data_IF_686118546591
#
_entry.id   IF_686118546591
#
_cell.length_a   1.000
_cell.length_b   1.000
_cell.length_c   1.000
_cell.angle_alpha   90.00
_cell.angle_beta   90.00
_cell.angle_gamma   90.00
#
_symmetry.space_group_name_H-M   'P 1'
#
loop_
_entity.id
_entity.type
_entity.pdbx_description
1 polymer ?
#
# COMPACT_ATOMS: atom_id res chain seq x y z
N UNK A 1 27.28 30.26 -21.91
CA UNK A 1 27.86 30.12 -20.18
C UNK A 1 26.65 30.73 -19.70
N UNK A 2 25.80 29.95 -18.39
CA UNK A 2 26.23 29.39 -17.29
C UNK A 2 24.69 29.81 -16.44
N UNK A 3 24.16 28.90 -15.79
CA UNK A 3 24.22 28.55 -14.85
C UNK A 3 23.26 27.55 -14.58
N UNK A 4 23.85 25.86 -14.29
CA UNK A 4 22.73 24.61 -13.52
C UNK A 4 22.21 25.60 -11.93
N UNK A 5 21.43 25.45 -11.73
CA UNK A 5 21.37 26.00 -10.11
C UNK A 5 20.03 24.57 -9.60
N UNK A 6 19.68 23.85 -9.54
CA UNK A 6 18.66 22.99 -8.45
C UNK A 6 18.42 23.66 -7.30
N UNK A 7 17.35 24.51 -7.38
CA UNK A 7 16.71 24.92 -6.14
C UNK A 7 16.73 23.51 -5.00
N UNK A 8 17.45 23.56 -4.59
CA UNK A 8 17.93 22.47 -3.41
C UNK A 8 16.70 23.30 -2.10
N UNK A 9 15.42 21.95 -2.41
CA UNK A 9 14.28 22.44 -1.10
C UNK A 9 14.91 22.53 0.05
N UNK A 10 14.42 23.83 0.70
CA UNK A 10 15.19 23.96 1.82
C UNK A 10 15.51 23.19 2.99
N UNK A 11 16.16 22.84 3.07
CA UNK A 11 16.42 21.87 4.29
C UNK A 11 16.69 22.76 6.13
N UNK A 12 15.38 22.59 6.39
CA UNK A 12 15.51 23.11 7.43
C UNK A 12 16.54 23.14 8.55
N UNK A 13 17.26 24.06 9.40
CA UNK A 13 18.14 23.46 10.36
C UNK A 13 17.83 22.73 11.11
N UNK A 14 18.59 21.86 12.10
CA UNK A 14 18.29 21.19 13.27
C UNK A 14 17.40 21.63 14.10
N UNK A 15 17.78 22.95 14.85
CA UNK A 15 16.68 23.64 15.44
C UNK A 15 15.23 24.02 15.17
N UNK A 16 14.60 24.43 13.77
CA UNK A 16 13.82 24.00 13.03
C UNK A 16 13.25 23.04 12.81
N UNK A 17 13.74 21.82 12.71
CA UNK A 17 13.64 20.65 12.90
C UNK A 17 12.60 20.41 13.91
N UNK A 18 13.27 20.31 15.29
CA UNK A 18 12.71 20.40 16.27
C UNK A 18 11.63 21.00 17.04
N UNK A 19 11.85 22.57 16.50
CA UNK A 19 10.07 23.58 16.43
C UNK A 19 9.69 23.17 15.50
N UNK A 20 9.64 22.15 14.39
CA UNK A 20 8.34 21.95 13.21
C UNK A 20 7.82 20.90 14.30
N UNK A 21 8.87 19.75 15.28
CA UNK A 21 8.42 18.37 15.66
C UNK A 21 7.35 19.05 17.04
N UNK A 22 7.51 20.27 17.48
CA UNK A 22 6.83 21.04 18.91
C UNK A 22 5.27 21.42 18.14
N UNK A 23 5.64 22.08 16.95
CA UNK A 23 4.10 22.93 16.58
C UNK A 23 3.37 21.46 15.80
N UNK A 24 3.80 20.87 15.16
CA UNK A 24 3.01 19.64 14.98
C UNK A 24 2.17 18.42 16.27
N UNK A 25 3.10 18.50 17.28
CA UNK A 25 2.62 17.96 18.26
C UNK A 25 1.92 19.01 18.97
N UNK A 26 1.47 20.08 19.17
CA UNK A 26 1.20 21.57 20.06
C UNK A 26 -0.24 22.15 19.19
N UNK A 27 -0.26 21.95 17.81
CA UNK A 27 -1.52 22.09 17.39
C UNK A 27 -3.07 21.94 18.07
N UNK A 28 -3.49 22.45 19.02
CA UNK A 28 -4.67 21.90 19.92
C UNK A 28 -5.91 22.17 18.44
N UNK A 29 -6.10 20.37 17.84
CA UNK A 29 -7.31 20.46 16.80
C UNK A 29 -7.08 19.15 16.50
N UNK A 30 -6.25 18.85 16.16
CA UNK A 30 -5.90 17.58 15.09
C UNK A 30 -6.08 16.43 16.16
N UNK A 31 -6.96 16.23 17.10
CA UNK A 31 -7.41 15.13 17.09
C UNK A 31 -7.84 14.08 16.53
N UNK A 32 -7.13 13.24 16.56
CA UNK A 32 -6.72 12.12 15.38
C UNK A 32 -7.80 11.00 15.83
N UNK A 33 -9.13 11.25 14.95
CA UNK A 33 -10.39 10.70 15.40
C UNK A 33 -10.31 9.27 14.35
N UNK A 34 -10.05 8.18 15.14
CA UNK A 34 -9.69 6.52 14.18
C UNK A 34 -10.87 6.11 15.14
N UNK A 35 -11.54 5.60 13.59
CA UNK A 35 -12.62 4.83 14.26
C UNK A 35 -12.16 3.55 13.16
N UNK A 36 -12.08 2.44 14.47
CA UNK A 36 -11.40 1.25 14.15
C UNK A 36 -12.72 0.61 13.03
N UNK A 37 -14.00 0.51 12.76
CA UNK A 37 -14.30 -0.16 11.85
C UNK A 37 -14.05 0.29 10.86
N UNK A 38 -14.44 1.68 10.47
CA UNK A 38 -13.67 2.48 9.14
C UNK A 38 -12.48 1.21 8.61
N UNK A 39 -11.49 1.17 9.92
CA UNK A 39 -10.05 0.42 9.21
C UNK A 39 -10.52 -1.16 8.88
N UNK A 40 -10.93 -2.03 9.47
CA UNK A 40 -11.44 -3.12 8.91
C UNK A 40 -12.00 -3.19 8.11
N UNK A 41 -13.58 -1.97 7.69
CA UNK A 41 -13.98 -2.29 6.47
C UNK A 41 -12.95 -1.68 5.53
N UNK A 42 -11.93 -0.63 5.52
CA UNK A 42 -11.06 -0.27 4.00
C UNK A 42 -9.96 -1.73 4.42
N UNK A 43 -9.47 -2.61 5.21
CA UNK A 43 -8.99 -4.09 4.98
C UNK A 43 -9.70 -4.85 4.00
N UNK A 44 -10.69 -5.27 4.75
CA UNK A 44 -11.88 -6.26 3.55
C UNK A 44 -12.15 -5.67 1.78
N UNK A 45 -11.72 -4.25 1.93
CA UNK A 45 -11.48 -3.83 0.29
C UNK A 45 -10.33 -4.23 -0.39
N UNK A 46 -9.66 -3.48 0.41
CA UNK A 46 -8.07 -4.24 -0.11
C UNK A 46 -7.77 -5.37 -0.22
N UNK A 47 -8.31 -6.20 0.57
CA UNK A 47 -8.20 -7.99 0.16
C UNK A 47 -9.28 -8.20 -0.99
N UNK A 48 -10.55 -7.28 -1.36
CA UNK A 48 -11.38 -7.69 -2.35
C UNK A 48 -10.68 -7.11 -3.83
N UNK A 49 -10.15 -6.16 -3.60
CA UNK A 49 -9.37 -5.64 -4.67
C UNK A 49 -8.18 -6.67 -5.23
N UNK A 50 -7.52 -7.22 -4.32
CA UNK A 50 -6.12 -8.10 -4.32
C UNK A 50 -6.49 -9.61 -4.89
N UNK A 51 -7.91 -9.66 -4.22
CA UNK A 51 -8.52 -11.10 -5.03
C UNK A 51 -8.95 -10.60 -6.40
N UNK A 52 -9.80 -9.47 -7.00
CA UNK A 52 -10.26 -9.65 -8.28
C UNK A 52 -8.78 -9.31 -9.48
N UNK A 53 -7.74 -8.68 -8.85
CA UNK A 53 -6.73 -8.73 -9.34
C UNK A 53 -6.06 -9.99 -9.69
N UNK A 54 -6.12 -10.89 -8.60
CA UNK A 54 -5.99 -12.39 -8.67
C UNK A 54 -6.12 -12.67 -9.74
N UNK A 55 -7.63 -12.33 -9.68
CA UNK A 55 -8.75 -13.61 -11.03
C UNK A 55 -8.50 -12.54 -12.16
N UNK A 56 -8.43 -11.75 -12.22
CA UNK A 56 -8.29 -10.79 -14.06
C UNK A 56 -6.59 -11.76 -14.08
N UNK A 57 -5.56 -11.80 -13.61
CA UNK A 57 -4.49 -12.31 -13.33
C UNK A 57 -4.58 -13.98 -14.24
N UNK A 58 -4.80 -14.70 -13.21
CA UNK A 58 -5.47 -16.02 -13.62
C UNK A 58 -5.98 -16.23 -14.70
N UNK A 59 -7.27 -15.70 -15.45
CA UNK A 59 -7.80 -15.26 -16.86
C UNK A 59 -6.73 -15.33 -17.63
N UNK A 60 -6.15 -13.76 -17.66
CA UNK A 60 -4.82 -13.70 -18.48
C UNK A 60 -4.53 -14.99 -18.92
N UNK A 61 -3.45 -15.59 -17.79
CA UNK A 61 -2.35 -16.32 -18.05
C UNK A 61 -3.32 -17.35 -18.38
N UNK A 62 -4.70 -18.02 -18.48
CA UNK A 62 -4.98 -19.07 -19.33
C UNK A 62 -5.10 -18.33 -20.73
N UNK A 63 -5.43 -17.46 -21.39
CA UNK A 63 -5.64 -16.88 -22.33
C UNK A 63 -4.29 -16.54 -23.18
N UNK A 64 -3.08 -16.91 -22.63
CA UNK A 64 -1.87 -16.57 -23.00
C UNK A 64 -1.05 -18.06 -23.28
N UNK A 65 -1.71 -19.09 -22.99
CA UNK A 65 -1.23 -20.59 -22.88
C UNK A 65 -0.98 -20.69 -25.32
N UNK A 66 -1.86 -19.91 -26.04
CA UNK A 66 -1.11 -20.10 -27.27
C UNK A 66 0.12 -20.03 -27.29
N UNK A 67 0.74 -20.52 -28.73
CA UNK A 67 1.81 -20.68 -28.78
C UNK A 67 1.75 -19.62 -30.40
N UNK A 68 3.04 -19.62 -31.16
CA UNK A 68 3.07 -19.04 -32.00
C UNK A 68 2.11 -19.34 -33.72
N UNK A 69 1.57 -18.39 -33.95
CA UNK A 69 0.57 -18.65 -35.31
C UNK A 69 1.41 -18.90 -36.59
N UNK A 70 2.47 -19.60 -36.21
CA UNK A 70 3.16 -20.13 -37.69
C UNK A 70 4.66 -19.88 -37.17
N UNK A 71 5.51 -20.84 -38.06
CA UNK A 71 6.90 -21.08 -38.18
C UNK A 71 7.74 -20.35 -38.81
N UNK A 72 7.55 -18.92 -39.03
CA UNK A 72 8.17 -17.67 -39.35
C UNK A 72 9.50 -16.97 -38.71
N UNK A 73 10.32 -16.29 -38.37
CA UNK A 73 10.79 -15.88 -37.64
C UNK A 73 10.12 -14.56 -37.05
N UNK A 74 9.12 -13.99 -37.42
CA UNK A 74 8.25 -12.67 -37.50
C UNK A 74 7.11 -13.59 -36.40
N UNK A 75 6.55 -14.69 -36.62
CA UNK A 75 5.96 -15.40 -35.19
C UNK A 75 6.06 -15.56 -34.49
N UNK A 76 7.52 -16.57 -34.38
CA UNK A 76 8.44 -17.14 -33.11
C UNK A 76 8.89 -15.94 -32.78
N UNK A 77 9.35 -14.77 -33.13
CA UNK A 77 9.84 -13.57 -32.73
C UNK A 77 8.83 -12.99 -31.63
N UNK A 78 7.41 -12.16 -32.40
CA UNK A 78 6.36 -11.84 -31.77
C UNK A 78 6.20 -12.78 -30.19
N UNK A 79 5.78 -13.97 -30.87
CA UNK A 79 5.48 -15.07 -29.44
C UNK A 79 6.54 -14.96 -28.99
N UNK A 80 7.52 -15.37 -28.54
CA UNK A 80 8.62 -15.42 -27.55
C UNK A 80 8.88 -13.54 -26.71
N UNK A 81 8.65 -12.50 -27.50
CA UNK A 81 8.38 -11.30 -27.09
C UNK A 81 7.16 -11.21 -25.75
N UNK A 82 5.93 -11.73 -26.73
CA UNK A 82 4.39 -11.57 -26.24
C UNK A 82 4.99 -12.60 -24.95
N UNK A 83 5.36 -13.49 -24.72
CA UNK A 83 5.53 -14.30 -23.39
C UNK A 83 6.36 -13.44 -22.31
N UNK A 84 7.49 -12.93 -22.69
CA UNK A 84 8.39 -11.87 -21.68
C UNK A 84 7.67 -10.99 -21.48
N UNK A 85 6.78 -10.28 -22.22
CA UNK A 85 6.09 -9.54 -21.68
C UNK A 85 4.63 -9.75 -20.53
N UNK A 86 4.28 -11.30 -20.63
CA UNK A 86 3.18 -11.41 -20.05
C UNK A 86 4.39 -12.06 -18.47
N UNK A 87 5.19 -12.56 -18.70
CA UNK A 87 5.88 -13.05 -17.52
C UNK A 87 6.65 -11.88 -16.75
N UNK A 88 6.74 -10.87 -17.26
CA UNK A 88 6.82 -9.55 -16.62
C UNK A 88 6.10 -8.77 -16.01
N UNK A 89 4.54 -8.72 -17.06
CA UNK A 89 3.49 -8.74 -16.09
C UNK A 89 2.58 -9.44 -15.10
N UNK A 90 2.77 -10.52 -14.83
CA UNK A 90 2.82 -11.46 -13.99
C UNK A 90 3.62 -11.37 -12.52
N UNK A 91 4.49 -11.03 -12.63
CA UNK A 91 5.56 -10.72 -11.88
C UNK A 91 4.95 -9.70 -10.99
N UNK A 92 5.11 -8.66 -11.89
CA UNK A 92 4.18 -6.79 -11.10
C UNK A 92 2.96 -7.33 -10.56
N UNK A 93 1.98 -7.84 -10.78
CA UNK A 93 0.81 -7.96 -10.72
C UNK A 93 1.08 -8.64 -9.34
N UNK A 94 1.80 -9.96 -9.13
CA UNK A 94 1.94 -10.56 -7.94
C UNK A 94 2.60 -9.91 -6.80
N UNK A 95 3.56 -8.95 -7.06
CA UNK A 95 3.77 -8.07 -6.21
C UNK A 95 2.89 -7.11 -5.32
N UNK A 96 1.84 -6.47 -6.73
CA UNK A 96 0.95 -5.82 -6.08
C UNK A 96 -0.06 -6.46 -5.51
N UNK A 97 -0.58 -7.71 -5.81
CA UNK A 97 -1.60 -8.55 -4.98
C UNK A 97 -1.23 -8.61 -3.39
N UNK A 98 -0.11 -8.63 -3.25
CA UNK A 98 1.05 -9.34 -2.07
C UNK A 98 0.98 -7.66 -1.49
N UNK A 99 1.41 -6.56 -2.12
CA UNK A 99 1.15 -5.02 -0.92
C UNK A 99 -0.41 -5.06 -0.93
N UNK A 100 -1.31 -4.89 -1.80
CA UNK A 100 -2.61 -4.94 -1.39
C UNK A 100 -3.12 -5.76 0.23
N UNK A 101 -2.53 -7.31 0.01
CA UNK A 101 -2.73 -7.74 1.49
C UNK A 101 -2.35 -7.06 2.71
N UNK A 102 -0.65 -6.74 2.36
CA UNK A 102 -0.06 -6.62 3.08
C UNK A 102 -0.66 -4.92 3.80
N UNK A 103 -1.25 -3.93 2.62
CA UNK A 103 -2.02 -3.03 3.48
C UNK A 103 -3.14 -3.59 4.24
N UNK A 104 -4.02 -4.60 3.86
CA UNK A 104 -4.96 -4.81 4.38
C UNK A 104 -4.36 -4.97 6.26
N UNK A 105 -3.50 -6.30 5.96
CA UNK A 105 -2.79 -6.71 7.38
C UNK A 105 -2.51 -5.44 8.50
N UNK A 106 -1.82 -4.27 8.00
CA UNK A 106 -1.67 -3.06 8.54
C UNK A 106 -2.78 -2.44 9.53
N UNK A 107 -3.89 -1.99 8.41
CA UNK A 107 -4.77 -1.92 8.59
C UNK A 107 -5.81 -2.82 10.11
N UNK A 108 -5.48 -4.06 9.94
CA UNK A 108 -6.26 -4.90 10.99
C UNK A 108 -5.40 -4.36 12.11
N UNK A 109 -3.78 -4.44 12.00
CA UNK A 109 -3.36 -4.80 12.90
C UNK A 109 -3.26 -3.26 13.87
N UNK A 110 -3.58 -1.79 12.98
CA UNK A 110 -4.00 -1.04 13.69
C UNK A 110 -5.33 -0.69 14.62
N UNK A 111 -6.12 -1.48 13.61
CA UNK A 111 -7.64 -0.92 14.01
C UNK A 111 -7.67 -1.90 15.46
N UNK A 112 -7.34 -3.15 15.45
CA UNK A 112 -7.15 -4.17 16.64
C UNK A 112 -5.94 -3.07 17.87
N UNK A 113 -5.18 -2.83 17.82
CA UNK A 113 -4.12 -1.87 18.92
C UNK A 113 -5.14 -0.35 19.14
N UNK A 114 -6.08 -0.32 18.07
CA UNK A 114 -6.83 0.77 18.73
C UNK A 114 -8.00 0.51 19.77
N UNK A 115 -8.91 -0.75 19.70
CA UNK A 115 -9.81 -1.24 19.93
C UNK A 115 -8.63 -1.71 21.82
N UNK A 116 -8.07 -2.08 21.43
CA UNK A 116 -6.99 -2.37 23.13
C UNK A 116 -6.73 -0.86 23.84
N UNK A 117 -6.45 -0.17 22.86
CA UNK A 117 -5.82 1.41 23.94
C UNK A 117 -7.09 1.14 24.72
N UNK A 118 -8.54 1.38 23.63
CA UNK A 118 -9.76 2.04 24.28
C UNK A 118 -10.17 0.94 25.67
N UNK A 119 -10.14 -0.47 25.24
CA UNK A 119 -10.16 -1.50 27.04
C UNK A 119 -9.62 -1.09 27.94
N UNK A 120 -8.05 -0.81 27.66
CA UNK A 120 -7.55 -0.39 28.38
C UNK A 120 -7.19 1.05 29.31
N UNK A 121 -7.50 1.43 28.58
CA UNK A 121 -8.00 3.09 29.40
C UNK A 121 -9.32 3.18 29.87
N UNK A 122 -10.35 2.57 29.62
CA UNK A 122 -11.95 2.10 30.35
C UNK A 122 -11.62 1.04 31.38
N UNK A 123 -10.33 0.42 31.32
CA UNK A 123 -10.47 -0.40 32.78
C UNK A 123 -9.61 0.43 33.51
N UNK A 124 -8.44 1.15 33.62
CA UNK A 124 -7.76 2.26 34.37
C UNK A 124 -9.23 3.13 35.11
N UNK A 125 -9.85 3.80 34.20
CA UNK A 125 -10.89 5.22 34.98
C UNK A 125 -11.50 4.19 35.97
N UNK A 126 -11.73 2.68 35.91
CA UNK A 126 -13.10 2.12 36.06
C UNK A 126 -12.20 2.06 37.77
N UNK A 127 -10.53 1.06 37.51
CA UNK A 127 -10.18 1.07 38.90
C UNK A 127 -9.76 2.31 39.40
N UNK A 128 -9.55 3.23 38.98
CA UNK A 128 -9.16 4.41 40.26
C UNK A 128 -10.81 4.84 41.33
N UNK A 129 -11.77 4.43 41.14
CA UNK A 129 -12.74 4.79 41.66
C UNK A 129 -13.28 3.72 42.74
N UNK A 130 -12.46 3.18 42.98
CA UNK A 130 -12.20 1.84 44.56
C UNK A 130 -11.43 2.44 45.32
#
# INVERSE_FOLDING_TARGET
MGERGQKMADVPAPAQREEIRWDLANQPGTVLQVDPDVMKDAAVEYDAMAQRLQEALDKQLETAKFGSAGRDEVSTAVSHASAKTNENFEKVAKDGIEQLKRIAEAFRRNSQAFVDLEHHNAARINGVGE
#
